data_IF_643219398246
#
_entry.id   IF_643219398246
#
_cell.length_a   1.000
_cell.length_b   1.000
_cell.length_c   1.000
_cell.angle_alpha   90.00
_cell.angle_beta   90.00
_cell.angle_gamma   90.00
#
_symmetry.space_group_name_H-M   'P 1'
#
loop_
_entity.id
_entity.type
_entity.pdbx_description
1 polymer ?
#
# COMPACT_ATOMS: atom_id res chain seq x y z
N UNK A 1 -3.52 -4.31 -11.54
CA UNK A 1 -2.06 -5.31 -11.37
C UNK A 1 -1.22 -5.42 -9.70
N UNK A 2 -0.25 -4.34 -9.33
CA UNK A 2 -0.10 -4.77 -7.91
C UNK A 2 -1.03 -4.58 -6.44
N UNK A 3 -2.37 -4.52 -6.79
CA UNK A 3 -3.42 -4.26 -5.86
C UNK A 3 -3.83 -6.06 -5.83
N UNK A 4 -3.76 -6.33 -7.34
CA UNK A 4 -4.19 -7.65 -7.29
C UNK A 4 -3.36 -8.66 -6.87
N UNK A 5 -1.87 -8.72 -7.25
CA UNK A 5 -0.67 -9.43 -6.74
C UNK A 5 -0.78 -8.97 -5.11
N UNK A 6 -0.95 -7.85 -4.51
CA UNK A 6 -1.25 -8.20 -3.06
C UNK A 6 -2.75 -8.52 -2.82
N UNK A 7 -3.36 -9.10 -3.12
CA UNK A 7 -4.52 -10.03 -2.82
C UNK A 7 -4.28 -11.21 -3.13
N UNK A 8 -3.66 -11.64 -3.83
CA UNK A 8 -2.99 -12.91 -4.10
C UNK A 8 -2.00 -13.09 -2.80
N UNK A 9 -1.20 -12.41 -2.97
CA UNK A 9 0.12 -12.46 -1.72
C UNK A 9 -0.89 -12.94 -0.11
N UNK A 10 -1.75 -11.85 -0.04
CA UNK A 10 -2.44 -12.10 1.24
C UNK A 10 -3.13 -13.29 1.15
N UNK A 11 -4.07 -13.94 0.11
CA UNK A 11 -4.93 -14.93 -0.04
C UNK A 11 -4.34 -16.24 0.31
N UNK A 12 -3.04 -16.33 -0.25
CA UNK A 12 -1.93 -17.74 -0.15
C UNK A 12 -0.65 -17.27 1.13
N UNK A 13 -0.71 -16.51 1.82
CA UNK A 13 -0.02 -16.05 2.90
C UNK A 13 1.39 -15.71 2.36
N UNK A 14 1.69 -15.19 1.14
CA UNK A 14 2.82 -15.48 0.41
C UNK A 14 3.99 -14.10 1.27
N UNK A 15 4.15 -13.89 2.60
CA UNK A 15 4.71 -13.06 2.89
C UNK A 15 5.80 -12.41 2.13
N UNK A 16 6.50 -12.82 1.81
CA UNK A 16 7.27 -12.45 0.85
C UNK A 16 7.29 -11.68 -0.34
N UNK A 17 6.09 -12.31 -1.06
CA UNK A 17 5.61 -11.71 -2.16
C UNK A 17 4.63 -10.78 -1.46
N UNK A 18 4.11 -10.28 -0.66
CA UNK A 18 3.26 -9.12 0.05
C UNK A 18 4.26 -8.34 0.04
N UNK A 19 5.86 -8.02 1.24
CA UNK A 19 6.47 -7.34 1.41
C UNK A 19 6.97 -6.74 -0.12
N UNK A 20 6.99 -7.58 -0.98
CA UNK A 20 7.75 -7.03 -2.42
C UNK A 20 6.46 -6.06 -3.27
N UNK A 21 5.25 -6.55 -3.30
CA UNK A 21 3.95 -5.86 -3.62
C UNK A 21 4.48 -4.84 -2.80
N UNK A 22 4.34 -4.27 -1.27
CA UNK A 22 4.28 -3.89 -0.24
C UNK A 22 4.78 -2.34 -1.45
N UNK A 23 6.45 -2.57 -1.17
CA UNK A 23 7.48 -2.05 -1.82
C UNK A 23 7.29 -1.43 -3.12
N UNK A 24 7.04 -1.95 -3.99
CA UNK A 24 6.69 -1.87 -5.75
C UNK A 24 5.26 -0.50 -5.45
N UNK A 25 4.02 -1.17 -4.56
CA UNK A 25 3.15 -0.29 -4.32
C UNK A 25 3.30 1.35 -3.64
N UNK A 26 4.87 1.36 -2.78
CA UNK A 26 5.16 2.13 -1.90
C UNK A 26 6.22 2.96 -3.19
N UNK A 27 6.61 2.56 -4.03
CA UNK A 27 7.46 3.30 -5.18
C UNK A 27 6.52 4.05 -5.82
N UNK A 28 5.34 3.22 -6.17
CA UNK A 28 4.41 4.20 -7.11
C UNK A 28 3.15 4.87 -6.35
N UNK A 29 3.57 5.07 -5.23
CA UNK A 29 2.55 5.79 -4.13
C UNK A 29 2.94 7.29 -4.37
N UNK A 30 1.87 8.10 -4.73
CA UNK A 30 1.20 9.20 -4.88
C UNK A 30 0.44 9.98 -4.17
N UNK A 31 0.90 11.23 -3.80
CA UNK A 31 -0.59 12.36 -2.96
C UNK A 31 -2.11 11.73 -3.81
N UNK A 32 -2.10 11.50 -5.48
CA UNK A 32 -3.32 11.68 -5.75
C UNK A 32 -3.76 9.88 -5.59
N UNK A 33 -3.00 9.05 -5.65
CA UNK A 33 -3.61 7.42 -5.50
C UNK A 33 -3.45 6.86 -4.10
N UNK A 34 -2.94 7.59 -3.47
CA UNK A 34 -2.81 7.27 -1.60
C UNK A 34 -3.77 6.76 -1.21
N UNK A 35 -5.25 7.19 -2.03
CA UNK A 35 -6.54 7.39 -1.38
C UNK A 35 -6.90 5.74 -1.17
N UNK A 36 -6.90 5.69 -2.70
CA UNK A 36 -7.10 3.86 -3.66
C UNK A 36 -6.12 3.13 -3.05
N UNK A 37 -4.54 3.25 -2.87
CA UNK A 37 -4.09 2.56 -2.25
C UNK A 37 -4.31 1.89 -0.76
N UNK A 38 -4.54 3.28 0.11
CA UNK A 38 -5.05 2.78 1.32
C UNK A 38 -6.34 2.07 1.50
N UNK A 39 -7.28 2.22 1.23
CA UNK A 39 -8.43 1.40 0.81
C UNK A 39 -7.96 0.11 0.52
N UNK A 40 -7.31 -0.40 -0.21
CA UNK A 40 -6.51 -1.59 -0.42
C UNK A 40 -5.93 -2.08 0.33
N UNK A 41 -4.95 -1.56 0.67
CA UNK A 41 -4.00 -1.51 1.76
C UNK A 41 -4.95 -2.19 2.97
N UNK A 42 -5.89 -1.76 3.39
CA UNK A 42 -6.84 -2.26 4.09
C UNK A 42 -7.67 -3.32 4.06
N UNK A 43 -8.13 -3.58 3.01
CA UNK A 43 -8.61 -4.97 2.46
C UNK A 43 -7.85 -5.77 2.34
N UNK A 44 -6.78 -6.06 1.83
CA UNK A 44 -5.81 -7.14 2.27
C UNK A 44 -4.61 -6.69 3.06
N UNK A 45 -5.13 -6.26 4.41
CA UNK A 45 -4.69 -6.46 5.77
C UNK A 45 -3.05 -6.27 5.42
N UNK A 46 -2.57 -5.36 4.34
CA UNK A 46 -1.54 -5.23 3.71
C UNK A 46 -0.55 -3.53 4.93
N UNK A 47 -0.25 -4.34 6.04
CA UNK A 47 -0.13 -3.07 7.24
C UNK A 47 1.44 -2.22 6.79
N UNK A 48 1.90 -2.69 6.28
CA UNK A 48 3.49 -1.58 6.06
C UNK A 48 3.06 -1.18 4.72
N UNK A 49 2.33 -1.38 3.79
CA UNK A 49 1.59 -0.35 2.73
C UNK A 49 0.66 0.47 3.47
N UNK A 50 -0.01 0.32 4.09
CA UNK A 50 -1.16 0.90 4.81
C UNK A 50 -0.43 1.74 5.60
N UNK A 51 0.27 1.81 6.63
CA UNK A 51 1.34 2.60 7.63
C UNK A 51 2.30 3.64 6.28
N UNK A 52 2.83 3.13 5.18
CA UNK A 52 3.46 3.85 4.05
C UNK A 52 2.06 5.02 3.66
N UNK A 53 1.20 4.44 3.51
CA UNK A 53 -0.09 5.39 2.77
C UNK A 53 -0.22 6.72 3.73
N UNK A 54 -0.47 6.16 4.82
CA UNK A 54 -1.08 7.12 6.01
C UNK A 54 -0.25 7.65 6.43
N UNK A 55 1.59 7.55 6.05
CA UNK A 55 2.59 8.53 6.53
C UNK A 55 2.48 9.62 4.83
N UNK A 56 2.06 9.65 3.96
CA UNK A 56 2.62 10.30 2.96
C UNK A 56 1.37 11.07 2.91
N UNK A 57 0.05 10.52 3.41
CA UNK A 57 -1.24 11.61 3.56
C UNK A 57 -1.18 12.60 4.61
N UNK A 58 -0.02 11.90 5.91
CA UNK A 58 0.05 12.94 6.93
C UNK A 58 1.33 14.60 6.47
N UNK A 59 2.20 13.71 5.26
CA UNK A 59 3.09 14.54 5.12
C UNK A 59 2.89 15.53 4.30
N UNK A 60 1.85 15.40 3.02
CA UNK A 60 1.22 16.12 2.15
C UNK A 60 0.77 17.42 2.71
N UNK A 61 -0.22 17.35 4.10
CA UNK A 61 -0.87 18.14 4.65
C UNK A 61 0.27 19.41 5.40
N UNK A 62 0.99 18.55 5.65
CA UNK A 62 2.50 19.60 6.46
C UNK A 62 3.45 20.50 5.79
N UNK A 63 2.72 21.17 4.69
CA UNK A 63 3.36 22.33 3.35
C UNK A 63 2.46 23.02 3.24
N UNK A 64 2.26 24.39 4.19
CA UNK A 64 2.00 24.87 4.07
C UNK A 64 2.75 26.34 3.52
#
# INVERSE_FOLDING_TARGET
MAADLLAAADKYALDRLKVSCEEALCNSLTVENVSEILILADLHSAEQLKAQAMTLSTRGTSQT
#
